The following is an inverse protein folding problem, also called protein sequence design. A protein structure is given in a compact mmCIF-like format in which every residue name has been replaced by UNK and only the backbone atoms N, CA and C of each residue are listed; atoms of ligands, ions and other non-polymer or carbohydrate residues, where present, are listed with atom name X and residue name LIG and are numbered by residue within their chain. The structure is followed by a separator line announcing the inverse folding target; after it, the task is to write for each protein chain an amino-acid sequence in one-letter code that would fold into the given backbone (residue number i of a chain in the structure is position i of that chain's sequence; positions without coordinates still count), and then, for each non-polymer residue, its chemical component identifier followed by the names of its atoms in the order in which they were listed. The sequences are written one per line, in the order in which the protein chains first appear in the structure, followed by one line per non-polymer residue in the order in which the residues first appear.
data_IF_608427960524
#
_entry.id   IF_608427960524
#
_cell.length_a   1.000
_cell.length_b   1.000
_cell.length_c   1.000
_cell.angle_alpha   90.00
_cell.angle_beta   90.00
_cell.angle_gamma   90.00
#
_symmetry.space_group_name_H-M   'P 1'
#
loop_
_entity.id
_entity.type
_entity.pdbx_description
1 polymer ?
2 non-polymer ?
3 non-polymer ?
4 non-polymer ?
5 non-polymer ?
6 non-polymer ?
7 water ?
#
# COMPACT_ATOMS: atom_id res chain seq x y z
N UNK A 6 16.93 6.41 -11.21
CA UNK A 6 16.24 5.14 -10.94
C UNK A 6 14.73 5.26 -11.03
N UNK A 7 14.24 6.46 -11.30
CA UNK A 7 12.80 6.69 -11.43
C UNK A 7 12.40 6.75 -12.90
N UNK A 8 13.27 6.26 -13.79
CA UNK A 8 12.97 6.25 -15.24
C UNK A 8 11.96 5.16 -15.60
N UNK A 9 11.10 5.46 -16.57
CA UNK A 9 10.14 4.48 -17.04
C UNK A 9 10.73 3.80 -18.25
N UNK A 10 10.33 2.54 -18.47
CA UNK A 10 10.73 1.80 -19.64
C UNK A 10 9.70 2.20 -20.69
N UNK A 11 9.72 1.58 -21.86
CA UNK A 11 8.76 1.93 -22.92
C UNK A 11 7.33 1.45 -22.66
N UNK A 12 7.20 0.26 -22.09
CA UNK A 12 5.88 -0.33 -21.79
C UNK A 12 5.20 0.43 -20.65
N UNK A 13 5.98 1.17 -19.87
CA UNK A 13 5.45 1.95 -18.73
C UNK A 13 4.97 3.34 -19.15
N UNK A 14 5.75 4.01 -19.99
CA UNK A 14 5.40 5.33 -20.49
C UNK A 14 4.12 5.24 -21.32
N UNK A 15 3.98 4.14 -22.05
CA UNK A 15 2.80 3.91 -22.87
C UNK A 15 1.58 3.75 -21.96
N UNK A 16 1.69 2.94 -20.92
CA UNK A 16 0.56 2.73 -20.01
C UNK A 16 0.16 4.04 -19.37
N UNK A 17 1.17 4.86 -19.08
CA UNK A 17 0.97 6.18 -18.47
C UNK A 17 0.27 7.21 -19.39
N UNK A 18 0.54 7.09 -20.70
CA UNK A 18 -0.06 7.97 -21.72
C UNK A 18 -1.51 7.52 -21.90
N UNK A 19 -1.68 6.22 -21.98
CA UNK A 19 -3.00 5.62 -22.08
C UNK A 19 -3.90 6.14 -20.96
N UNK A 20 -3.48 5.94 -19.72
CA UNK A 20 -4.27 6.42 -18.58
C UNK A 20 -4.73 7.86 -18.68
N UNK A 21 -3.77 8.75 -18.94
CA UNK A 21 -4.03 10.20 -19.01
C UNK A 21 -5.03 10.60 -20.06
N UNK A 22 -4.87 9.96 -21.20
CA UNK A 22 -5.72 10.09 -22.36
C UNK A 22 -7.16 9.64 -22.03
N UNK A 23 -7.31 8.63 -21.18
CA UNK A 23 -8.64 8.17 -20.75
C UNK A 23 -9.17 9.21 -19.77
N UNK A 24 -8.27 9.70 -18.91
CA UNK A 24 -8.65 10.68 -17.89
C UNK A 24 -9.07 11.99 -18.51
N UNK A 25 -8.37 12.38 -19.57
CA UNK A 25 -8.62 13.63 -20.25
C UNK A 25 -10.09 13.83 -20.57
N UNK A 26 -10.75 12.73 -20.92
CA UNK A 26 -12.15 12.69 -21.30
C UNK A 26 -13.15 12.80 -20.14
N UNK A 27 -12.68 12.59 -18.92
CA UNK A 27 -13.57 12.66 -17.77
C UNK A 27 -13.77 14.11 -17.33
N UNK A 28 -15.00 14.60 -17.46
CA UNK A 28 -15.30 15.96 -17.09
C UNK A 28 -15.25 16.09 -15.58
N UNK A 29 -16.20 16.81 -15.02
CA UNK A 29 -16.27 16.98 -13.58
C UNK A 29 -17.01 15.75 -13.07
N UNK A 30 -16.59 15.20 -11.95
CA UNK A 30 -17.24 14.00 -11.49
C UNK A 30 -18.41 14.39 -10.59
N UNK A 31 -19.55 13.71 -10.78
CA UNK A 31 -20.77 13.96 -9.99
C UNK A 31 -21.43 12.64 -9.52
N UNK A 32 -22.06 12.65 -8.35
CA UNK A 32 -22.72 11.44 -7.80
C UNK A 32 -23.46 10.61 -8.84
N UNK A 33 -24.35 11.29 -9.56
CA UNK A 33 -25.24 10.66 -10.52
C UNK A 33 -24.60 10.00 -11.76
N UNK A 34 -23.31 10.24 -12.01
CA UNK A 34 -22.69 9.60 -13.16
C UNK A 34 -22.20 8.19 -12.80
N UNK A 35 -22.31 7.85 -11.51
CA UNK A 35 -21.84 6.57 -11.03
C UNK A 35 -22.92 5.53 -10.79
N UNK A 36 -22.57 4.28 -11.03
CA UNK A 36 -23.47 3.19 -10.79
C UNK A 36 -22.68 2.05 -10.14
N UNK A 37 -23.06 1.70 -8.91
CA UNK A 37 -22.43 0.64 -8.13
C UNK A 37 -22.33 -0.58 -9.02
N UNK A 38 -21.27 -1.36 -8.89
CA UNK A 38 -21.09 -2.59 -9.71
C UNK A 38 -20.74 -3.73 -8.79
N UNK A 39 -20.32 -3.37 -7.57
CA UNK A 39 -19.86 -4.32 -6.57
C UNK A 39 -19.23 -3.58 -5.41
N UNK A 40 -19.11 -4.24 -4.27
CA UNK A 40 -18.47 -3.63 -3.12
C UNK A 40 -17.08 -4.28 -3.04
N UNK A 41 -16.04 -3.45 -3.02
CA UNK A 41 -14.66 -3.92 -2.98
C UNK A 41 -14.13 -4.11 -1.53
N UNK A 42 -14.67 -3.33 -0.59
CA UNK A 42 -14.28 -3.44 0.80
C UNK A 42 -14.82 -2.33 1.67
N UNK A 43 -14.66 -2.49 2.98
CA UNK A 43 -15.07 -1.49 3.94
C UNK A 43 -13.89 -1.20 4.87
N UNK A 44 -13.90 -0.02 5.46
CA UNK A 44 -12.84 0.39 6.37
C UNK A 44 -13.43 1.15 7.55
N UNK A 45 -12.63 1.32 8.59
CA UNK A 45 -13.05 2.04 9.78
C UNK A 45 -13.09 3.54 9.47
N UNK A 46 -13.91 3.91 8.50
CA UNK A 46 -14.01 5.31 8.09
C UNK A 46 -14.70 5.47 6.73
N UNK A 47 -14.75 4.38 5.97
CA UNK A 47 -15.36 4.43 4.65
C UNK A 47 -15.51 3.07 3.95
N UNK A 48 -16.12 3.14 2.76
CA UNK A 48 -16.37 1.97 1.92
C UNK A 48 -15.75 2.23 0.53
N UNK A 49 -15.67 1.16 -0.27
CA UNK A 49 -15.09 1.25 -1.60
C UNK A 49 -15.89 0.40 -2.58
N UNK A 50 -16.23 0.97 -3.74
CA UNK A 50 -16.97 0.22 -4.74
C UNK A 50 -16.29 0.20 -6.06
N UNK A 51 -16.55 -0.87 -6.81
CA UNK A 51 -16.13 -0.99 -8.20
C UNK A 51 -17.40 -0.41 -8.81
N UNK A 52 -17.23 0.65 -9.59
CA UNK A 52 -18.35 1.40 -10.14
C UNK A 52 -18.08 1.67 -11.59
N UNK A 53 -19.11 2.12 -12.29
CA UNK A 53 -19.02 2.47 -13.67
C UNK A 53 -19.45 3.93 -13.76
N UNK A 54 -18.58 4.77 -14.26
CA UNK A 54 -18.90 6.17 -14.47
C UNK A 54 -19.62 6.13 -15.82
N UNK A 55 -20.95 6.28 -15.78
CA UNK A 55 -21.84 6.12 -16.93
C UNK A 55 -21.45 6.81 -18.24
N UNK A 56 -21.19 8.12 -18.18
CA UNK A 56 -20.83 8.90 -19.37
C UNK A 56 -19.64 8.30 -20.14
N UNK A 57 -18.48 8.30 -19.49
CA UNK A 57 -17.24 7.77 -20.02
C UNK A 57 -17.22 6.28 -20.20
N UNK A 58 -18.01 5.58 -19.39
CA UNK A 58 -18.05 4.11 -19.44
C UNK A 58 -16.81 3.56 -18.70
N UNK A 59 -16.20 4.42 -17.90
CA UNK A 59 -15.01 4.05 -17.14
C UNK A 59 -15.38 3.33 -15.90
N UNK A 60 -14.67 2.22 -15.66
CA UNK A 60 -14.76 1.52 -14.38
C UNK A 60 -13.78 2.26 -13.41
N UNK A 61 -14.18 2.40 -12.15
CA UNK A 61 -13.30 3.04 -11.17
C UNK A 61 -13.57 2.43 -9.82
N UNK A 62 -12.80 2.88 -8.84
CA UNK A 62 -13.02 2.45 -7.47
C UNK A 62 -13.53 3.72 -6.84
N UNK A 63 -14.65 3.61 -6.16
CA UNK A 63 -15.21 4.79 -5.51
C UNK A 63 -15.06 4.64 -4.01
N UNK A 64 -14.22 5.47 -3.42
CA UNK A 64 -14.03 5.42 -1.99
C UNK A 64 -14.97 6.45 -1.43
N UNK A 65 -15.83 6.02 -0.52
CA UNK A 65 -16.77 6.96 0.07
C UNK A 65 -16.44 7.04 1.55
N UNK A 66 -15.81 8.13 1.94
CA UNK A 66 -15.41 8.33 3.31
C UNK A 66 -16.55 9.04 4.03
N UNK A 67 -17.49 8.28 4.58
CA UNK A 67 -18.61 8.91 5.26
C UNK A 67 -18.28 9.68 6.53
N UNK A 68 -17.36 10.63 6.42
CA UNK A 68 -17.02 11.50 7.53
C UNK A 68 -17.79 12.79 7.34
N UNK A 69 -18.32 13.33 8.44
CA UNK A 69 -19.12 14.54 8.35
C UNK A 69 -18.44 15.80 8.89
N UNK A 70 -18.37 16.81 8.03
CA UNK A 70 -17.81 18.11 8.37
C UNK A 70 -18.45 19.11 7.42
N UNK A 71 -18.60 20.34 7.89
CA UNK A 71 -19.25 21.40 7.12
C UNK A 71 -18.61 21.59 5.76
N UNK A 72 -19.41 22.01 4.78
CA UNK A 72 -18.92 22.26 3.43
C UNK A 72 -17.69 23.14 3.55
N UNK A 73 -17.67 23.97 4.58
CA UNK A 73 -16.53 24.83 4.83
C UNK A 73 -15.30 23.94 5.00
N UNK A 74 -15.39 22.94 5.87
CA UNK A 74 -14.26 22.03 6.13
C UNK A 74 -13.83 21.14 4.96
N UNK A 75 -14.78 20.31 4.53
CA UNK A 75 -14.59 19.33 3.46
C UNK A 75 -14.07 19.89 2.15
N UNK A 76 -14.12 21.21 1.99
CA UNK A 76 -13.63 21.83 0.77
C UNK A 76 -12.11 22.04 0.80
N UNK A 77 -11.48 21.80 1.95
CA UNK A 77 -10.01 21.91 2.02
C UNK A 77 -9.37 20.56 1.71
N UNK A 78 -10.07 19.51 2.06
CA UNK A 78 -9.60 18.18 1.74
C UNK A 78 -9.60 18.08 0.23
N UNK A 79 -10.75 18.36 -0.37
CA UNK A 79 -10.92 18.30 -1.82
C UNK A 79 -9.87 19.12 -2.53
N UNK A 80 -9.39 20.16 -1.85
CA UNK A 80 -8.40 21.08 -2.40
C UNK A 80 -7.01 20.45 -2.48
N UNK A 81 -6.57 19.87 -1.38
CA UNK A 81 -5.24 19.25 -1.35
C UNK A 81 -5.22 17.92 -2.12
N UNK A 82 -6.39 17.29 -2.27
CA UNK A 82 -6.57 16.04 -2.99
C UNK A 82 -6.32 16.23 -4.48
N UNK A 83 -6.50 17.48 -4.93
CA UNK A 83 -6.31 17.86 -6.34
C UNK A 83 -4.85 17.66 -6.72
N UNK A 84 -4.02 17.52 -5.69
CA UNK A 84 -2.61 17.25 -5.87
C UNK A 84 -2.45 15.88 -6.50
N UNK A 85 -3.45 15.01 -6.35
CA UNK A 85 -3.39 13.67 -6.90
C UNK A 85 -3.39 13.66 -8.42
N UNK A 86 -3.79 14.78 -9.03
CA UNK A 86 -3.78 14.88 -10.49
C UNK A 86 -2.33 15.06 -10.91
N UNK A 87 -1.47 15.35 -9.93
CA UNK A 87 -0.03 15.50 -10.20
C UNK A 87 0.82 14.25 -9.95
N UNK A 88 0.23 13.23 -9.34
CA UNK A 88 0.94 12.00 -8.96
C UNK A 88 0.86 10.93 -10.03
N UNK A 89 1.74 11.04 -11.03
CA UNK A 89 1.80 10.09 -12.15
C UNK A 89 3.05 9.22 -12.14
N UNK A 90 2.84 7.96 -11.75
CA UNK A 90 3.90 6.95 -11.63
C UNK A 90 3.28 5.56 -11.87
N UNK A 91 4.07 4.59 -12.29
CA UNK A 91 3.61 3.22 -12.49
C UNK A 91 3.37 2.48 -11.15
N UNK A 92 3.76 3.14 -10.06
CA UNK A 92 3.76 2.57 -8.70
C UNK A 92 2.78 3.29 -7.81
N UNK A 93 1.93 4.10 -8.43
CA UNK A 93 0.95 4.85 -7.67
C UNK A 93 -0.37 4.66 -8.36
N UNK A 94 -1.38 4.27 -7.61
CA UNK A 94 -2.73 4.09 -8.10
C UNK A 94 -3.24 5.39 -8.73
N UNK A 95 -3.73 5.30 -9.97
CA UNK A 95 -4.27 6.44 -10.71
C UNK A 95 -5.49 7.06 -10.05
N UNK A 96 -5.57 8.39 -10.17
CA UNK A 96 -6.60 9.22 -9.56
C UNK A 96 -7.49 9.89 -10.62
N UNK A 97 -8.79 9.91 -10.36
CA UNK A 97 -9.71 10.52 -11.32
C UNK A 97 -10.23 11.84 -10.77
N UNK A 98 -10.46 11.90 -9.47
CA UNK A 98 -10.95 13.11 -8.85
C UNK A 98 -11.63 12.81 -7.53
N UNK A 99 -12.00 13.87 -6.82
CA UNK A 99 -12.68 13.83 -5.51
C UNK A 99 -13.76 14.94 -5.41
N UNK A 100 -14.91 14.59 -4.86
CA UNK A 100 -16.01 15.53 -4.70
C UNK A 100 -16.76 15.23 -3.43
N UNK A 101 -17.57 16.18 -2.97
CA UNK A 101 -18.41 15.98 -1.77
C UNK A 101 -19.87 15.82 -2.18
N UNK A 102 -20.63 15.06 -1.40
CA UNK A 102 -22.02 14.82 -1.75
C UNK A 102 -22.64 13.78 -0.83
N UNK A 103 -23.72 14.15 -0.15
CA UNK A 103 -24.45 13.25 0.75
C UNK A 103 -23.72 13.11 2.09
N UNK A 104 -22.95 14.13 2.45
CA UNK A 104 -22.19 14.16 3.70
C UNK A 104 -20.99 13.21 3.70
N UNK A 105 -20.54 12.87 2.50
CA UNK A 105 -19.42 11.96 2.39
C UNK A 105 -18.50 12.33 1.22
N UNK A 106 -17.19 12.26 1.46
CA UNK A 106 -16.22 12.58 0.42
C UNK A 106 -16.03 11.38 -0.46
N UNK A 107 -15.97 11.60 -1.76
CA UNK A 107 -15.78 10.53 -2.72
C UNK A 107 -14.39 10.75 -3.36
N UNK A 108 -13.59 9.67 -3.42
CA UNK A 108 -12.27 9.70 -4.05
C UNK A 108 -12.39 8.62 -5.09
N UNK A 109 -12.23 8.98 -6.35
CA UNK A 109 -12.45 7.98 -7.40
C UNK A 109 -11.12 7.73 -8.03
N UNK A 110 -10.78 6.47 -8.19
CA UNK A 110 -9.45 6.18 -8.69
C UNK A 110 -9.43 5.02 -9.68
N UNK A 111 -8.26 4.77 -10.21
CA UNK A 111 -8.07 3.63 -11.07
C UNK A 111 -8.47 2.34 -10.30
N UNK A 112 -9.11 1.43 -11.02
CA UNK A 112 -9.56 0.16 -10.42
C UNK A 112 -8.46 -0.84 -10.62
N UNK A 113 -8.04 -1.47 -9.52
CA UNK A 113 -7.02 -2.49 -9.61
C UNK A 113 -7.72 -3.88 -9.54
N UNK A 114 -7.68 -4.62 -10.64
CA UNK A 114 -8.40 -5.91 -10.68
C UNK A 114 -7.86 -7.10 -9.88
N UNK A 115 -6.62 -7.01 -9.40
CA UNK A 115 -6.04 -8.10 -8.66
C UNK A 115 -6.35 -7.88 -7.18
N UNK A 116 -6.95 -6.75 -6.85
CA UNK A 116 -7.25 -6.39 -5.44
C UNK A 116 -5.97 -5.91 -4.69
N UNK A 117 -6.02 -6.05 -3.35
CA UNK A 117 -4.93 -5.68 -2.43
C UNK A 117 -4.15 -6.90 -1.94
N UNK A 118 -2.89 -6.70 -1.57
CA UNK A 118 -2.02 -7.82 -1.21
C UNK A 118 -2.61 -8.56 -0.01
N UNK A 119 -3.37 -7.78 0.71
CA UNK A 119 -4.21 -8.19 1.81
C UNK A 119 -4.95 -9.49 1.41
N UNK A 120 -5.69 -9.39 0.32
CA UNK A 120 -6.53 -10.45 -0.22
C UNK A 120 -5.75 -11.44 -1.02
N UNK A 121 -4.71 -10.99 -1.70
CA UNK A 121 -3.85 -11.93 -2.38
C UNK A 121 -3.27 -12.93 -1.36
N UNK A 122 -2.92 -12.42 -0.17
CA UNK A 122 -2.34 -13.26 0.87
C UNK A 122 -3.30 -14.27 1.39
N UNK A 123 -4.50 -13.84 1.75
CA UNK A 123 -5.58 -14.74 2.22
C UNK A 123 -5.78 -15.86 1.20
N UNK A 124 -5.90 -15.50 -0.07
CA UNK A 124 -6.03 -16.50 -1.13
C UNK A 124 -4.82 -17.42 -1.20
N UNK A 125 -3.60 -16.86 -1.21
CA UNK A 125 -2.42 -17.70 -1.42
C UNK A 125 -1.76 -18.43 -0.26
N UNK A 126 -2.08 -18.04 0.96
CA UNK A 126 -1.52 -18.67 2.16
C UNK A 126 -0.19 -18.01 2.48
N UNK A 127 0.69 -17.96 1.49
CA UNK A 127 1.92 -17.22 1.60
C UNK A 127 2.49 -16.90 0.23
N UNK A 128 3.20 -15.76 0.14
CA UNK A 128 3.73 -15.26 -1.15
C UNK A 128 5.20 -15.64 -1.29
N UNK A 129 5.55 -16.20 -2.46
CA UNK A 129 6.91 -16.67 -2.68
C UNK A 129 7.87 -15.48 -2.68
N UNK A 130 9.08 -15.72 -2.18
CA UNK A 130 10.08 -14.65 -2.03
C UNK A 130 10.38 -13.83 -3.29
N UNK A 131 10.43 -14.51 -4.43
CA UNK A 131 10.73 -13.90 -5.73
C UNK A 131 9.66 -12.93 -6.14
N UNK A 132 8.43 -13.24 -5.73
CA UNK A 132 7.28 -12.35 -5.94
C UNK A 132 7.44 -11.14 -5.03
N UNK A 133 7.71 -11.40 -3.75
CA UNK A 133 7.91 -10.29 -2.81
C UNK A 133 9.07 -9.43 -3.22
N UNK A 134 9.95 -9.97 -4.06
CA UNK A 134 11.10 -9.25 -4.63
C UNK A 134 10.58 -8.08 -5.47
N UNK A 135 9.63 -8.36 -6.37
CA UNK A 135 8.97 -7.34 -7.18
C UNK A 135 8.08 -6.41 -6.33
N UNK A 136 7.41 -6.93 -5.32
CA UNK A 136 6.57 -6.09 -4.46
C UNK A 136 7.49 -5.05 -3.78
N UNK A 137 8.66 -5.51 -3.31
CA UNK A 137 9.66 -4.69 -2.60
C UNK A 137 10.15 -3.54 -3.46
N UNK A 138 10.56 -3.87 -4.69
CA UNK A 138 11.01 -2.91 -5.73
C UNK A 138 9.89 -1.86 -5.94
N UNK A 139 8.67 -2.32 -6.21
CA UNK A 139 7.51 -1.46 -6.45
C UNK A 139 7.21 -0.52 -5.27
N UNK A 140 7.24 -1.03 -4.04
CA UNK A 140 7.02 -0.13 -2.92
C UNK A 140 8.13 0.88 -2.79
N UNK A 141 9.38 0.39 -2.77
CA UNK A 141 10.56 1.26 -2.70
C UNK A 141 10.43 2.41 -3.75
N UNK A 142 10.13 2.08 -5.00
CA UNK A 142 10.01 3.10 -6.07
C UNK A 142 8.80 3.98 -5.88
N UNK A 143 7.70 3.41 -5.42
CA UNK A 143 6.51 4.18 -5.12
C UNK A 143 6.84 5.23 -4.06
N UNK A 144 7.49 4.82 -2.96
CA UNK A 144 7.87 5.79 -1.91
C UNK A 144 8.98 6.76 -2.35
N UNK A 145 9.85 6.31 -3.25
CA UNK A 145 10.94 7.15 -3.77
C UNK A 145 10.31 8.16 -4.69
N UNK A 146 9.29 7.72 -5.42
CA UNK A 146 8.56 8.61 -6.29
C UNK A 146 7.90 9.74 -5.52
N UNK A 147 7.12 9.38 -4.50
CA UNK A 147 6.34 10.31 -3.69
C UNK A 147 7.17 11.32 -2.88
N UNK A 148 8.35 10.89 -2.48
CA UNK A 148 9.25 11.74 -1.73
C UNK A 148 9.94 12.75 -2.67
N UNK A 149 10.53 12.22 -3.74
CA UNK A 149 11.25 12.99 -4.75
C UNK A 149 10.42 13.98 -5.50
N UNK A 150 9.22 13.59 -5.92
CA UNK A 150 8.38 14.47 -6.73
C UNK A 150 7.27 15.21 -6.03
N UNK A 151 7.05 14.94 -4.75
CA UNK A 151 6.00 15.63 -3.99
C UNK A 151 6.29 15.86 -2.51
N UNK A 152 7.51 15.52 -2.07
CA UNK A 152 7.90 15.67 -0.67
C UNK A 152 6.90 14.99 0.24
N UNK A 153 6.22 13.95 -0.25
CA UNK A 153 5.25 13.24 0.59
C UNK A 153 5.85 11.98 1.15
N UNK A 154 5.38 11.62 2.32
CA UNK A 154 5.77 10.36 2.90
C UNK A 154 4.44 9.62 2.80
N UNK A 155 4.48 8.31 2.61
CA UNK A 155 3.24 7.56 2.45
C UNK A 155 2.39 7.72 3.73
N UNK A 156 2.93 7.17 4.82
CA UNK A 156 2.34 7.23 6.16
C UNK A 156 1.50 6.03 6.56
N UNK A 157 1.14 5.19 5.62
CA UNK A 157 0.30 4.05 5.94
C UNK A 157 0.55 2.81 5.07
N UNK A 158 1.80 2.35 5.00
CA UNK A 158 2.13 1.17 4.23
C UNK A 158 1.63 -0.03 5.01
N UNK A 159 0.95 -0.94 4.32
CA UNK A 159 0.44 -2.15 4.93
C UNK A 159 -0.13 -2.90 3.75
N UNK A 160 -0.36 -4.21 3.91
CA UNK A 160 -0.78 -5.09 2.78
C UNK A 160 -2.06 -4.65 2.03
N UNK A 161 -2.99 -4.05 2.77
CA UNK A 161 -4.24 -3.53 2.20
C UNK A 161 -4.06 -2.26 1.40
N UNK A 162 -2.87 -1.67 1.43
CA UNK A 162 -2.60 -0.47 0.66
C UNK A 162 -1.68 -0.68 -0.54
N UNK A 163 -1.36 -1.94 -0.83
CA UNK A 163 -0.55 -2.30 -2.02
C UNK A 163 -1.52 -3.10 -2.86
N UNK A 164 -1.76 -2.60 -4.06
CA UNK A 164 -2.78 -3.12 -4.98
C UNK A 164 -2.07 -3.62 -6.20
N UNK A 165 -2.63 -4.69 -6.76
CA UNK A 165 -2.05 -5.35 -7.92
C UNK A 165 -3.10 -5.52 -9.01
N UNK A 166 -2.66 -5.82 -10.21
CA UNK A 166 -3.57 -6.00 -11.35
C UNK A 166 -3.13 -7.05 -12.38
N UNK A 167 -4.10 -7.58 -13.10
CA UNK A 167 -3.84 -8.63 -14.09
C UNK A 167 -2.77 -8.27 -15.08
N UNK A 168 -2.34 -7.00 -15.13
CA UNK A 168 -1.20 -6.63 -16.00
C UNK A 168 0.15 -6.80 -15.29
N UNK A 169 0.14 -7.43 -14.11
CA UNK A 169 1.35 -7.62 -13.32
C UNK A 169 1.87 -6.34 -12.65
N UNK A 170 1.00 -5.34 -12.50
CA UNK A 170 1.37 -4.06 -11.88
C UNK A 170 1.17 -3.98 -10.35
N UNK A 171 2.10 -3.30 -9.66
CA UNK A 171 2.02 -3.13 -8.19
C UNK A 171 2.11 -1.62 -7.89
N UNK A 172 1.03 -1.08 -7.31
CA UNK A 172 0.87 0.35 -7.00
C UNK A 172 0.44 0.58 -5.55
N UNK A 173 0.76 1.77 -5.03
CA UNK A 173 0.40 2.19 -3.67
C UNK A 173 -0.79 3.13 -3.72
N UNK A 174 -1.63 3.04 -2.70
CA UNK A 174 -2.74 3.96 -2.57
C UNK A 174 -2.80 4.33 -1.11
N UNK A 175 -3.75 5.19 -0.78
CA UNK A 175 -3.97 5.68 0.59
C UNK A 175 -2.81 6.42 1.30
N UNK A 176 -1.94 7.09 0.54
CA UNK A 176 -0.83 7.86 1.13
C UNK A 176 -1.30 9.26 1.60
N UNK A 177 -0.60 9.83 2.59
CA UNK A 177 -0.99 11.10 3.22
C UNK A 177 -0.82 12.38 2.39
N UNK A 178 -1.54 12.50 1.28
CA UNK A 178 -1.43 13.68 0.42
C UNK A 178 -2.10 14.95 1.04
N UNK A 179 -3.22 14.75 1.72
CA UNK A 179 -3.94 15.83 2.35
C UNK A 179 -3.85 15.71 3.89
N UNK A 180 -3.09 16.61 4.49
CA UNK A 180 -2.91 16.65 5.95
C UNK A 180 -4.23 16.92 6.63
N UNK A 181 -5.08 17.71 5.97
CA UNK A 181 -6.41 17.99 6.49
C UNK A 181 -7.33 16.76 6.49
N UNK A 182 -7.18 15.90 5.48
CA UNK A 182 -7.99 14.67 5.47
C UNK A 182 -7.42 13.80 6.60
N UNK A 183 -6.11 13.88 6.80
CA UNK A 183 -5.44 13.16 7.88
C UNK A 183 -6.11 13.49 9.22
N UNK A 184 -6.06 14.77 9.61
CA UNK A 184 -6.66 15.20 10.89
C UNK A 184 -8.18 15.10 10.91
N UNK A 185 -8.82 15.57 9.86
CA UNK A 185 -10.27 15.54 9.80
C UNK A 185 -10.77 14.09 9.90
N UNK A 186 -9.86 13.14 9.80
CA UNK A 186 -10.22 11.72 9.80
C UNK A 186 -9.60 11.07 11.01
N UNK A 187 -8.27 11.03 10.98
CA UNK A 187 -7.46 10.47 12.06
C UNK A 187 -7.77 11.28 13.30
N UNK A 188 -9.03 11.23 13.70
CA UNK A 188 -9.53 11.92 14.86
C UNK A 188 -10.57 10.97 15.40
N UNK A 189 -11.80 11.16 14.92
CA UNK A 189 -12.91 10.29 15.30
C UNK A 189 -12.95 9.12 14.32
N UNK A 190 -11.81 8.45 14.20
CA UNK A 190 -11.65 7.34 13.28
C UNK A 190 -10.22 6.81 13.35
N UNK A 191 -10.08 5.58 13.81
CA UNK A 191 -8.76 4.97 13.86
C UNK A 191 -8.65 3.96 12.72
N UNK A 192 -7.43 3.74 12.24
CA UNK A 192 -7.13 2.80 11.17
C UNK A 192 -5.87 2.11 11.66
N UNK A 193 -6.01 0.81 11.93
CA UNK A 193 -4.94 -0.03 12.49
C UNK A 193 -3.51 0.52 12.50
N UNK A 194 -2.93 0.58 13.70
CA UNK A 194 -1.55 1.06 13.89
C UNK A 194 -0.63 -0.14 14.06
N UNK A 195 -1.13 -1.30 13.69
CA UNK A 195 -0.37 -2.54 13.88
C UNK A 195 0.84 -2.73 12.96
N UNK A 196 1.00 -1.83 11.98
CA UNK A 196 2.15 -1.81 11.06
C UNK A 196 2.92 -0.48 11.23
N UNK A 197 2.64 0.21 12.34
CA UNK A 197 3.36 1.42 12.64
C UNK A 197 4.69 1.12 13.31
N UNK A 198 5.69 1.92 12.97
CA UNK A 198 7.04 1.73 13.51
C UNK A 198 7.07 2.06 14.99
N UNK A 199 8.06 1.52 15.67
CA UNK A 199 8.20 1.76 17.10
C UNK A 199 8.27 3.22 17.43
N UNK A 200 8.95 4.00 16.58
CA UNK A 200 9.12 5.43 16.83
C UNK A 200 7.85 6.26 16.71
N UNK A 201 6.96 5.86 15.80
CA UNK A 201 5.69 6.57 15.63
C UNK A 201 4.72 6.17 16.72
N UNK A 202 4.83 4.96 17.24
CA UNK A 202 3.95 4.57 18.34
C UNK A 202 4.47 5.17 19.66
N UNK A 203 5.73 5.58 19.68
CA UNK A 203 6.33 6.15 20.89
C UNK A 203 6.13 7.67 20.82
N UNK A 204 5.56 8.13 19.71
CA UNK A 204 5.30 9.54 19.50
C UNK A 204 6.51 10.27 18.94
N UNK A 205 7.69 9.69 19.15
CA UNK A 205 8.92 10.33 18.70
C UNK A 205 8.98 10.70 17.23
N UNK A 206 10.17 11.18 16.84
CA UNK A 206 10.47 11.60 15.47
C UNK A 206 10.06 10.55 14.42
N UNK A 207 9.66 11.02 13.22
CA UNK A 207 9.28 10.10 12.13
C UNK A 207 9.37 10.58 10.66
N UNK A 208 10.15 9.84 9.87
CA UNK A 208 10.32 10.15 8.46
C UNK A 208 9.85 8.97 7.63
N UNK A 209 10.36 8.90 6.40
CA UNK A 209 10.04 7.79 5.49
C UNK A 209 10.66 6.50 5.98
N UNK A 210 11.38 6.57 7.09
CA UNK A 210 12.02 5.42 7.70
C UNK A 210 10.93 4.63 8.39
N UNK A 211 9.86 5.36 8.74
CA UNK A 211 8.67 4.77 9.35
C UNK A 211 7.92 3.91 8.33
N UNK A 212 7.90 4.40 7.09
CA UNK A 212 7.30 3.70 5.95
C UNK A 212 8.08 2.44 5.56
N UNK A 213 9.42 2.52 5.72
CA UNK A 213 10.36 1.42 5.49
C UNK A 213 10.11 0.33 6.56
N UNK A 214 9.84 0.75 7.79
CA UNK A 214 9.51 -0.22 8.84
C UNK A 214 8.25 -1.04 8.47
N UNK A 215 7.21 -0.32 8.02
CA UNK A 215 5.92 -0.89 7.72
C UNK A 215 6.03 -1.84 6.48
N UNK A 216 6.81 -1.44 5.49
CA UNK A 216 7.05 -2.29 4.35
C UNK A 216 7.70 -3.57 4.80
N UNK A 217 8.75 -3.46 5.64
CA UNK A 217 9.48 -4.65 6.10
C UNK A 217 8.50 -5.55 6.87
N UNK A 218 7.71 -4.91 7.73
CA UNK A 218 6.77 -5.67 8.57
C UNK A 218 5.79 -6.46 7.71
N UNK A 219 5.30 -5.80 6.67
CA UNK A 219 4.33 -6.33 5.73
C UNK A 219 4.92 -7.50 4.94
N UNK A 220 6.18 -7.36 4.53
CA UNK A 220 6.86 -8.40 3.76
C UNK A 220 7.00 -9.68 4.55
N UNK A 221 7.34 -9.57 5.85
CA UNK A 221 7.47 -10.77 6.71
C UNK A 221 6.13 -11.43 6.83
N UNK A 222 5.11 -10.62 6.98
CA UNK A 222 3.77 -11.15 7.05
C UNK A 222 3.35 -11.93 5.80
N UNK A 223 3.61 -11.34 4.64
CA UNK A 223 3.25 -11.92 3.36
C UNK A 223 4.06 -13.15 3.08
N UNK A 224 5.33 -13.14 3.52
CA UNK A 224 6.26 -14.28 3.35
C UNK A 224 5.87 -15.50 4.19
N UNK A 225 5.41 -15.27 5.41
CA UNK A 225 5.09 -16.36 6.35
C UNK A 225 3.63 -16.80 6.38
N UNK A 226 2.73 -15.91 5.96
CA UNK A 226 1.29 -16.19 5.90
C UNK A 226 0.61 -15.84 7.22
N UNK A 227 1.16 -14.86 7.95
CA UNK A 227 0.54 -14.48 9.22
C UNK A 227 1.07 -13.15 9.76
N UNK A 228 0.21 -12.36 10.39
CA UNK A 228 0.73 -11.12 10.97
C UNK A 228 1.77 -11.51 12.04
N UNK A 229 3.03 -11.18 11.78
CA UNK A 229 4.17 -11.72 12.57
C UNK A 229 4.38 -11.53 14.10
N UNK A 230 3.66 -10.61 14.74
CA UNK A 230 3.82 -10.35 16.18
C UNK A 230 2.60 -10.89 16.94
N UNK A 231 2.84 -11.57 18.06
CA UNK A 231 4.17 -11.86 18.56
C UNK A 231 4.71 -13.01 17.74
N UNK A 232 5.96 -13.38 18.00
CA UNK A 232 6.62 -14.42 17.21
C UNK A 232 6.04 -15.81 17.32
N UNK A 233 5.98 -16.46 16.16
CA UNK A 233 5.49 -17.83 16.03
C UNK A 233 6.38 -18.77 16.81
N UNK A 234 5.89 -19.29 17.94
CA UNK A 234 6.69 -20.21 18.75
C UNK A 234 7.08 -21.51 18.04
N UNK A 235 8.36 -21.59 17.66
CA UNK A 235 9.00 -22.74 16.98
C UNK A 235 8.17 -23.91 16.43
N UNK A 236 7.24 -24.42 17.24
CA UNK A 236 6.37 -25.51 16.82
C UNK A 236 5.27 -24.97 15.90
N UNK A 237 5.06 -23.66 15.98
CA UNK A 237 4.10 -22.97 15.12
C UNK A 237 4.70 -22.95 13.73
N UNK A 238 6.03 -23.07 13.67
CA UNK A 238 6.78 -23.03 12.42
C UNK A 238 6.86 -24.36 11.67
N UNK A 239 6.96 -25.46 12.40
CA UNK A 239 7.02 -26.77 11.73
C UNK A 239 5.74 -27.00 10.92
N UNK A 240 4.62 -26.54 11.48
CA UNK A 240 3.35 -26.69 10.78
C UNK A 240 3.36 -25.78 9.55
N UNK A 241 4.05 -24.64 9.69
CA UNK A 241 4.16 -23.63 8.63
C UNK A 241 4.92 -24.04 7.35
N UNK A 242 6.24 -24.19 7.43
CA UNK A 242 7.08 -24.55 6.27
C UNK A 242 7.61 -25.99 6.22
N UNK A 243 7.26 -26.77 7.25
CA UNK A 243 7.67 -28.18 7.36
C UNK A 243 8.82 -28.45 8.33
N UNK A 244 9.23 -27.41 9.05
CA UNK A 244 10.32 -27.52 10.03
N UNK A 274 -5.67 -14.67 22.87
CA UNK A 274 -4.74 -14.01 21.95
C UNK A 274 -4.27 -12.65 22.52
N UNK A 275 -3.74 -11.81 21.64
CA UNK A 275 -3.23 -10.51 22.05
C UNK A 275 -4.12 -9.36 21.62
N UNK A 276 -4.60 -8.59 22.59
CA UNK A 276 -5.40 -7.42 22.32
C UNK A 276 -4.49 -6.34 21.70
N UNK A 277 -5.08 -5.48 20.88
CA UNK A 277 -4.38 -4.39 20.22
C UNK A 277 -3.33 -3.70 21.04
N UNK A 278 -3.72 -3.20 22.21
CA UNK A 278 -2.79 -2.52 23.12
C UNK A 278 -1.65 -3.41 23.64
N UNK A 279 -1.93 -4.70 23.79
CA UNK A 279 -0.90 -5.63 24.29
C UNK A 279 0.15 -5.77 23.20
N UNK A 280 -0.34 -5.73 21.97
CA UNK A 280 0.47 -5.86 20.78
C UNK A 280 1.34 -4.63 20.51
N UNK A 281 0.75 -3.44 20.41
CA UNK A 281 1.56 -2.25 20.12
C UNK A 281 2.67 -2.04 21.12
N UNK A 282 2.42 -2.48 22.35
CA UNK A 282 3.40 -2.43 23.41
C UNK A 282 4.53 -3.43 23.04
N UNK A 283 4.14 -4.61 22.57
CA UNK A 283 5.10 -5.61 22.11
C UNK A 283 6.07 -4.98 21.11
N UNK A 284 5.49 -4.39 20.07
CA UNK A 284 6.28 -3.75 19.05
C UNK A 284 7.30 -2.78 19.63
N UNK A 285 6.87 -1.92 20.55
CA UNK A 285 7.76 -0.93 21.12
C UNK A 285 8.80 -1.57 22.06
N UNK A 286 8.41 -2.61 22.81
CA UNK A 286 9.32 -3.19 23.79
C UNK A 286 10.11 -4.44 23.44
N UNK A 287 9.65 -5.22 22.47
CA UNK A 287 10.33 -6.45 22.11
C UNK A 287 11.17 -6.25 20.84
N UNK A 288 12.02 -7.24 20.57
CA UNK A 288 12.91 -7.18 19.40
C UNK A 288 12.06 -7.37 18.15
N UNK A 289 12.46 -6.72 17.06
CA UNK A 289 11.69 -6.79 15.83
C UNK A 289 11.49 -8.22 15.30
N UNK A 290 10.49 -8.38 14.44
CA UNK A 290 10.20 -9.73 13.87
C UNK A 290 11.33 -10.13 12.92
N UNK A 291 11.51 -11.44 12.76
CA UNK A 291 12.44 -11.92 11.75
C UNK A 291 11.87 -13.03 10.92
N UNK A 292 12.42 -13.25 9.74
CA UNK A 292 11.97 -14.40 8.96
C UNK A 292 12.58 -15.65 9.56
N UNK A 293 11.82 -16.73 9.57
CA UNK A 293 12.35 -18.02 10.01
C UNK A 293 13.56 -18.32 9.10
N UNK A 294 14.64 -18.85 9.67
CA UNK A 294 15.85 -19.13 8.88
C UNK A 294 15.80 -20.48 8.21
N UNK A 295 16.74 -20.71 7.28
CA UNK A 295 16.75 -21.96 6.52
C UNK A 295 15.74 -21.99 5.37
N UNK A 296 14.56 -21.40 5.59
CA UNK A 296 13.51 -21.31 4.56
C UNK A 296 13.71 -20.27 3.44
N UNK A 297 14.15 -19.05 3.80
CA UNK A 297 14.35 -17.95 2.83
C UNK A 297 15.81 -17.70 2.58
N UNK A 298 16.13 -17.03 1.48
CA UNK A 298 17.53 -16.74 1.14
C UNK A 298 18.08 -15.71 2.11
N UNK A 299 19.41 -15.65 2.20
CA UNK A 299 20.09 -14.82 3.17
C UNK A 299 20.00 -13.40 2.78
N UNK A 300 20.01 -13.14 1.47
CA UNK A 300 19.81 -11.76 0.95
C UNK A 300 18.44 -11.23 1.36
N UNK A 301 17.38 -12.04 1.24
CA UNK A 301 16.03 -11.64 1.65
C UNK A 301 15.92 -11.46 3.18
N UNK A 302 16.54 -12.33 3.96
CA UNK A 302 16.54 -12.11 5.44
C UNK A 302 17.27 -10.79 5.82
N UNK A 303 18.40 -10.54 5.21
CA UNK A 303 19.15 -9.34 5.50
C UNK A 303 18.30 -8.12 5.10
N UNK A 304 17.68 -8.16 3.92
CA UNK A 304 16.79 -7.07 3.47
C UNK A 304 15.70 -6.68 4.48
N UNK A 305 14.96 -7.66 4.98
CA UNK A 305 13.88 -7.38 5.95
C UNK A 305 14.45 -6.96 7.32
N UNK A 306 15.59 -7.54 7.70
CA UNK A 306 16.27 -7.18 8.96
C UNK A 306 16.64 -5.68 8.96
N UNK A 307 17.00 -5.15 7.80
CA UNK A 307 17.44 -3.75 7.64
C UNK A 307 16.31 -2.73 7.61
N UNK A 308 15.11 -3.24 7.36
CA UNK A 308 13.89 -2.49 7.32
C UNK A 308 13.33 -2.52 8.71
N UNK A 309 13.52 -3.63 9.41
CA UNK A 309 12.93 -3.85 10.71
C UNK A 309 13.78 -3.39 11.91
N UNK A 310 14.85 -2.66 11.62
CA UNK A 310 15.72 -2.08 12.63
C UNK A 310 14.95 -1.01 13.38
N UNK A 311 14.72 -1.25 14.67
CA UNK A 311 13.99 -0.34 15.56
C UNK A 311 14.47 1.11 15.64
N UNK A 312 15.77 1.34 15.66
CA UNK A 312 16.26 2.71 15.71
C UNK A 312 16.30 3.23 14.29
N UNK A 313 15.43 4.20 13.99
CA UNK A 313 15.31 4.77 12.66
C UNK A 313 16.59 5.22 12.03
N UNK A 314 17.48 5.75 12.86
CA UNK A 314 18.79 6.22 12.41
C UNK A 314 19.64 5.10 11.80
N UNK A 315 19.53 3.89 12.33
CA UNK A 315 20.27 2.73 11.83
C UNK A 315 19.54 1.94 10.72
N UNK A 316 18.20 1.93 10.76
CA UNK A 316 17.43 1.24 9.74
C UNK A 316 17.73 1.87 8.36
N UNK A 317 17.83 1.04 7.33
CA UNK A 317 18.15 1.49 6.01
C UNK A 317 17.20 2.59 5.52
N UNK A 318 17.56 3.21 4.40
CA UNK A 318 16.72 4.20 3.83
C UNK A 318 16.52 3.77 2.42
N UNK A 319 15.74 4.55 1.66
CA UNK A 319 15.40 4.21 0.30
C UNK A 319 16.58 3.98 -0.62
N UNK A 320 17.55 4.88 -0.59
CA UNK A 320 18.71 4.84 -1.50
C UNK A 320 19.54 3.60 -1.28
N UNK A 321 19.62 3.21 -0.02
CA UNK A 321 20.36 2.03 0.39
C UNK A 321 19.62 0.76 -0.04
N UNK A 322 18.31 0.72 0.21
CA UNK A 322 17.46 -0.40 -0.18
C UNK A 322 17.40 -0.59 -1.69
N UNK A 323 17.48 0.50 -2.43
CA UNK A 323 17.46 0.39 -3.86
C UNK A 323 18.65 -0.38 -4.44
N UNK A 324 19.75 -0.45 -3.68
CA UNK A 324 20.95 -1.16 -4.11
C UNK A 324 21.26 -2.35 -3.26
N UNK A 325 20.32 -2.75 -2.40
CA UNK A 325 20.51 -3.94 -1.59
C UNK A 325 20.62 -5.15 -2.55
N UNK A 326 21.44 -6.11 -2.16
CA UNK A 326 21.63 -7.33 -2.94
C UNK A 326 20.29 -7.93 -3.35
N UNK A 327 19.34 -7.99 -2.42
CA UNK A 327 18.01 -8.58 -2.68
C UNK A 327 17.26 -7.82 -3.80
N UNK A 328 17.38 -6.50 -3.82
CA UNK A 328 16.75 -5.67 -4.82
C UNK A 328 17.44 -5.79 -6.17
N UNK A 329 18.77 -5.82 -6.18
CA UNK A 329 19.53 -6.00 -7.43
C UNK A 329 19.31 -7.36 -8.05
N UNK A 330 19.20 -8.38 -7.20
CA UNK A 330 18.96 -9.74 -7.67
C UNK A 330 17.55 -9.84 -8.17
N UNK A 331 16.63 -9.22 -7.43
CA UNK A 331 15.24 -9.27 -7.80
C UNK A 331 14.91 -8.58 -9.11
N UNK A 332 15.59 -7.46 -9.40
CA UNK A 332 15.42 -6.70 -10.65
C UNK A 332 15.84 -7.51 -11.88
N UNK A 333 17.05 -8.05 -11.82
CA UNK A 333 17.63 -8.84 -12.90
C UNK A 333 16.83 -10.12 -13.12
N UNK A 334 16.06 -10.51 -12.11
CA UNK A 334 15.19 -11.66 -12.21
C UNK A 334 13.99 -11.22 -13.09
N UNK A 335 13.51 -12.09 -13.96
CA UNK A 335 12.35 -11.75 -14.79
C UNK A 335 11.27 -12.67 -14.30
N UNK A 336 10.56 -12.20 -13.29
CA UNK A 336 9.53 -12.97 -12.59
C UNK A 336 8.27 -12.66 -13.34
N UNK A 337 7.39 -13.64 -13.56
CA UNK A 337 6.12 -13.38 -14.26
C UNK A 337 5.06 -13.07 -13.17
N UNK A 338 5.01 -11.83 -12.72
CA UNK A 338 4.09 -11.54 -11.65
C UNK A 338 2.66 -11.82 -12.07
N UNK A 339 2.30 -11.40 -13.30
CA UNK A 339 0.96 -11.60 -13.84
C UNK A 339 0.54 -13.07 -13.89
N UNK A 340 1.42 -13.92 -14.43
CA UNK A 340 1.14 -15.34 -14.46
C UNK A 340 0.82 -15.87 -13.05
N UNK A 341 1.79 -15.73 -12.15
CA UNK A 341 1.64 -16.17 -10.76
C UNK A 341 0.34 -15.66 -10.16
N UNK A 342 0.04 -14.38 -10.36
CA UNK A 342 -1.18 -13.79 -9.84
C UNK A 342 -2.45 -14.43 -10.37
N UNK A 343 -2.63 -14.52 -11.67
CA UNK A 343 -3.88 -15.08 -12.15
C UNK A 343 -4.06 -16.50 -11.65
N UNK A 344 -2.97 -17.28 -11.72
CA UNK A 344 -2.98 -18.66 -11.23
C UNK A 344 -3.38 -18.84 -9.78
N UNK A 345 -3.07 -17.84 -8.95
CA UNK A 345 -3.33 -17.88 -7.51
C UNK A 345 -4.69 -17.38 -7.01
N UNK A 346 -5.27 -16.40 -7.70
CA UNK A 346 -6.56 -15.85 -7.31
C UNK A 346 -7.64 -16.24 -8.32
N UNK A 347 -7.29 -17.08 -9.29
CA UNK A 347 -8.25 -17.54 -10.28
C UNK A 347 -8.56 -16.50 -11.36
N UNK A 348 -7.88 -15.36 -11.29
CA UNK A 348 -8.06 -14.26 -12.25
C UNK A 348 -8.26 -14.75 -13.70
X LIG B 1 -8.15 -0.64 4.28
X LIG B 1 -7.50 0.23 3.27
X LIG B 1 -8.78 -2.07 3.86
X LIG B 1 -8.08 -0.22 5.83
X LIG B 1 -10.11 0.83 2.78
X LIG B 1 -11.33 1.63 3.09
X LIG B 1 -8.94 1.84 2.25
X LIG B 1 -9.67 0.03 4.17
X LIG B 1 -10.48 -0.15 1.54
X LIG B 1 -10.85 -1.44 2.00
X LIG B 1 -10.68 -2.34 0.78
X LIG B 1 -11.00 -1.55 -0.40
X LIG B 1 -9.19 -2.61 0.57
X LIG B 1 -8.74 -3.66 1.43
X LIG B 1 -9.15 -2.93 -0.94
X LIG B 1 -9.36 -4.30 -1.20
X LIG B 1 -10.33 -2.15 -1.53
X LIG B 1 -9.85 -1.13 -2.48
X LIG B 1 -9.49 0.16 -2.18
X LIG B 1 -9.06 0.76 -3.26
X LIG B 1 -9.15 -0.08 -4.33
X LIG B 1 -8.87 0.01 -5.70
X LIG B 1 -8.36 1.16 -6.24
X LIG B 1 -9.09 -1.06 -6.48
X LIG B 1 -9.51 -2.21 -5.97
X LIG B 1 -9.78 -2.35 -4.67
X LIG B 1 -9.64 -1.31 -3.83
X LIG C 1 -6.66 1.23 1.84
X LIG D 1 -27.31 12.04 -5.88
X LIG E 1 -25.15 9.08 -3.97
X LIG F 1 -6.25 8.27 -0.76
X LIG F 1 -4.88 8.57 -1.06
X LIG F 1 -4.21 8.35 -2.30
X LIG F 1 -4.95 7.80 -3.30
X LIG F 1 -6.26 7.50 -3.01
X LIG F 1 -6.89 7.69 -1.81
X LIG F 1 -6.91 8.47 0.49
X LIG F 1 -6.30 9.07 1.64
X LIG F 1 -6.27 8.45 2.89
X LIG F 1 -5.60 9.01 4.02
X LIG F 1 -4.87 10.21 3.97
X LIG F 1 -4.88 10.83 2.72
X LIG F 1 -5.61 10.28 1.62
X LIG F 1 -7.09 7.25 3.04
X LIG F 1 -6.78 6.40 4.07
X LIG F 1 -8.05 7.15 2.26
X LIG F 1 -7.61 5.20 4.30
X LIG F 1 -9.02 5.62 4.40
X LIG F 1 -9.96 4.69 5.17
X LIG F 1 -11.32 4.55 4.47
X LIG F 1 -9.37 3.41 5.46
X LIG F 1 -11.78 3.27 4.88
X LIG F 1 -4.28 7.37 -5.29
X LIG F 1 -8.14 7.28 -1.74
X LIG F 1 -5.56 10.91 0.49
X LIG F 1 -4.19 12.03 2.55
#
# INVERSE_FOLDING_TARGET
GKKLEELELDEQQRKRLEAFLTQKQKVGELKDDDFEKISELGAGNGGVVFKVSHKPSGLVMARKLIHLEIKPAIRNQIIRELQVLHECNSPYIVGFYGAFYSDGEISICMEHMDGGSLDQVLKKAGRIPEQILGKVSIAVIKGLTYLREKHKIMHRDVKPSNILVNSRGEIKLCDFGVSGQLIDSMANSFVGTRSYMSPERLQGTHYSVQSDIWSMGLSLVEMAVGRYPIPPPDAKELELMFGCQVEGDAAETPPRPRTPGRPLNKFGMDSRPPMAIFELLDYIVNEPPPKLPSGVFSLEFQDFVNKCLIKNPAERADLKQLMVHAFIKRSDAEEVDFAGWLCSTIGLNQPSTPTHAAGV
ADP PB O1B O2B O3B PA O1A O2A O3A O5' C5' C4' O4' C3' O3' C2' O2' C1' N9 C8 N7 C5 C6 N6 N1 C2 N3 C4
MG MG
CA CA
NA NA
4BM C01 C02 C03 C04 C05 C06 N07 C08 C09 C10 C11 C12 C13 C14 N15 O16 O17 C18 C19 C20 O21 O22 I23 F24 F25 F26
#
